data_IF_696492804238
#
_entry.id   IF_696492804238
#
_cell.length_a   1.000
_cell.length_b   1.000
_cell.length_c   1.000
_cell.angle_alpha   90.00
_cell.angle_beta   90.00
_cell.angle_gamma   90.00
#
_symmetry.space_group_name_H-M   'P 1'
#
loop_
_entity.id
_entity.type
_entity.pdbx_description
1 polymer ?
#
# COMPACT_ATOMS: atom_id res chain seq x y z
N UNK A 1 -6.89 -12.71 41.35
CA UNK A 1 -7.28 -11.65 40.41
C UNK A 1 -7.35 -12.67 39.08
N UNK A 2 -8.33 -13.20 38.54
CA UNK A 2 -8.34 -13.66 36.90
C UNK A 2 -8.03 -12.55 36.08
N UNK A 3 -7.00 -13.22 35.42
CA UNK A 3 -6.46 -12.46 34.30
C UNK A 3 -7.36 -12.65 32.67
N UNK A 4 -8.30 -11.92 32.00
CA UNK A 4 -9.26 -11.87 31.13
C UNK A 4 -7.83 -11.70 29.83
N UNK A 5 -8.14 -12.99 28.92
CA UNK A 5 -7.61 -13.13 27.70
C UNK A 5 -8.80 -12.69 26.54
N UNK A 6 -8.88 -11.92 26.06
CA UNK A 6 -9.22 -11.62 24.71
C UNK A 6 -8.82 -12.35 23.78
N UNK A 7 -9.82 -12.90 22.89
CA UNK A 7 -9.58 -13.59 21.69
C UNK A 7 -9.23 -12.89 20.72
N UNK A 8 -7.79 -12.69 19.68
CA UNK A 8 -7.28 -12.17 18.64
C UNK A 8 -8.67 -11.58 17.89
N UNK A 9 -9.71 -11.77 17.85
CA UNK A 9 -10.51 -11.16 16.84
C UNK A 9 -12.05 -9.93 17.86
N UNK A 10 -11.81 -10.00 18.81
CA UNK A 10 -12.29 -8.89 19.56
C UNK A 10 -11.15 -8.45 19.93
N UNK A 11 -10.18 -7.43 19.23
CA UNK A 11 -9.57 -6.75 19.77
C UNK A 11 -10.48 -5.22 19.13
N UNK A 12 -10.50 -4.02 20.26
CA UNK A 12 -11.41 -2.81 19.76
C UNK A 12 -10.41 -2.36 18.90
N UNK A 13 -11.84 -1.97 17.59
CA UNK A 13 -11.55 -1.23 16.77
C UNK A 13 -10.71 0.03 16.91
N UNK A 14 -9.30 0.17 16.91
CA UNK A 14 -8.99 1.96 17.14
C UNK A 14 -9.64 2.95 16.43
N UNK A 15 -10.42 3.81 16.51
CA UNK A 15 -11.04 4.83 15.80
C UNK A 15 -9.89 5.50 15.16
N UNK A 16 -9.41 5.26 14.26
CA UNK A 16 -8.65 6.16 13.01
C UNK A 16 -9.47 6.94 12.45
N UNK A 17 -8.97 8.18 12.11
CA UNK A 17 -9.60 9.01 11.41
C UNK A 17 -9.98 8.34 9.88
N UNK A 18 -10.99 8.26 9.84
CA UNK A 18 -11.17 7.79 8.55
C UNK A 18 -11.55 8.82 6.89
N UNK A 19 -10.05 9.08 6.57
CA UNK A 19 -9.89 9.42 5.59
C UNK A 19 -10.06 8.71 4.19
N UNK A 20 -10.57 7.87 4.40
CA UNK A 20 -11.33 6.69 3.40
C UNK A 20 -12.09 7.21 2.52
N UNK A 21 -13.44 7.75 3.59
CA UNK A 21 -14.42 8.77 3.49
C UNK A 21 -14.88 9.62 2.21
N UNK A 22 -12.96 10.18 2.22
CA UNK A 22 -13.05 11.44 1.13
C UNK A 22 -13.29 11.17 0.15
N UNK A 23 -13.36 10.12 -0.55
CA UNK A 23 -12.90 9.83 -1.91
C UNK A 23 -13.67 8.22 -2.38
N UNK A 24 -14.81 7.83 -1.88
CA UNK A 24 -15.12 6.36 -2.47
C UNK A 24 -16.14 6.40 -3.01
N UNK A 25 -16.16 5.56 -4.47
CA UNK A 25 -17.38 5.02 -4.92
C UNK A 25 -17.83 3.67 -4.39
N UNK A 26 -19.10 3.24 -4.02
CA UNK A 26 -19.77 1.91 -3.56
C UNK A 26 -19.35 0.65 -4.39
N UNK A 27 -18.15 0.05 -3.60
CA UNK A 27 -17.69 -1.06 -3.81
C UNK A 27 -16.90 -1.91 -3.15
N UNK A 28 -17.10 -2.62 -2.27
CA UNK A 28 -16.23 -3.48 -1.19
C UNK A 28 -15.08 -2.59 -0.34
N UNK A 29 -15.38 -1.82 0.25
CA UNK A 29 -14.78 -1.08 0.89
C UNK A 29 -13.68 -1.82 1.66
N UNK A 30 -12.45 -1.96 1.10
CA UNK A 30 -11.13 -2.52 1.64
C UNK A 30 -10.98 -1.46 2.86
N UNK A 31 -11.12 -1.99 4.18
CA UNK A 31 -10.88 -1.42 5.31
C UNK A 31 -9.29 -1.31 6.23
N UNK A 32 -9.08 -0.23 6.92
CA UNK A 32 -8.21 -0.56 7.55
C UNK A 32 -8.22 -2.61 8.13
N UNK A 33 -7.33 -2.97 8.09
CA UNK A 33 -6.87 -4.07 8.85
C UNK A 33 -7.11 -5.46 7.57
N UNK A 34 -8.14 -4.83 6.45
CA UNK A 34 -8.76 -6.23 5.55
C UNK A 34 -7.80 -6.67 5.29
N UNK A 35 -7.63 -7.95 5.01
CA UNK A 35 -6.80 -9.04 4.44
C UNK A 35 -6.80 -8.85 2.74
N UNK A 36 -5.56 -9.04 2.44
CA UNK A 36 -5.57 -8.51 0.81
C UNK A 36 -4.26 -9.55 0.13
N UNK A 37 -4.52 -9.74 -1.23
CA UNK A 37 -3.50 -10.84 -2.02
C UNK A 37 -3.11 -9.73 -2.71
N UNK A 38 -1.95 -10.43 -3.50
CA UNK A 38 -1.07 -9.47 -4.47
C UNK A 38 -1.81 -9.21 -5.91
N UNK A 39 -2.22 -8.07 -6.56
CA UNK A 39 -2.68 -7.35 -7.59
C UNK A 39 -4.26 -7.30 -7.33
N UNK A 40 -4.63 -7.24 -6.08
CA UNK A 40 -5.75 -6.68 -5.62
C UNK A 40 -5.97 -5.30 -5.60
N UNK A 41 -6.53 -4.49 -5.95
CA UNK A 41 -7.18 -3.00 -5.83
C UNK A 41 -7.40 -2.61 -4.97
N UNK A 42 -6.40 -2.08 -4.34
CA UNK A 42 -7.32 -1.86 -2.74
C UNK A 42 -7.66 -0.05 -2.66
N UNK A 43 -7.54 1.01 -3.79
CA UNK A 43 -7.75 2.34 -3.72
C UNK A 43 -7.86 2.68 -5.16
N UNK A 44 -9.26 2.80 -5.63
CA UNK A 44 -9.28 3.82 -6.73
C UNK A 44 -8.84 4.92 -7.02
N UNK A 45 -8.67 5.69 -8.49
CA UNK A 45 -7.57 6.81 -8.62
C UNK A 45 -8.25 8.25 -7.89
N UNK A 46 -9.55 7.96 -7.13
CA UNK A 46 -9.75 9.19 -6.77
C UNK A 46 -9.31 10.08 -5.36
N UNK A 47 -8.21 9.27 -5.09
CA UNK A 47 -7.71 9.49 -3.54
C UNK A 47 -6.27 10.15 -3.42
N UNK A 48 -6.11 11.62 -2.95
CA UNK A 48 -4.30 11.75 -2.27
C UNK A 48 -3.67 11.17 -1.61
N UNK A 49 -3.76 9.62 -1.69
CA UNK A 49 -2.77 8.62 -1.17
C UNK A 49 -1.64 8.41 -1.82
N UNK A 50 -0.71 8.04 -0.63
CA UNK A 50 0.97 7.79 -0.78
C UNK A 50 0.96 6.29 -0.64
N UNK A 51 1.58 5.86 -1.56
CA UNK A 51 1.74 4.19 -1.47
C UNK A 51 2.74 4.51 -0.65
N UNK A 52 2.78 3.36 0.26
CA UNK A 52 4.01 2.80 1.32
C UNK A 52 4.42 1.30 0.65
N UNK A 53 4.77 0.71 1.50
CA UNK A 53 5.59 -0.57 1.09
C UNK A 53 4.76 -2.00 0.83
N UNK A 54 4.61 -2.79 0.02
CA UNK A 54 3.68 -4.10 -0.53
C UNK A 54 2.73 -3.01 -1.26
N UNK A 55 2.34 -1.93 -1.45
CA UNK A 55 1.46 -0.93 -2.44
C UNK A 55 1.95 -0.89 -3.61
N UNK A 56 1.46 -0.58 -4.83
CA UNK A 56 1.92 -0.35 -5.87
C UNK A 56 1.16 0.88 -6.57
N UNK A 57 1.52 1.92 -7.60
CA UNK A 57 0.06 2.65 -8.54
C UNK A 57 0.52 1.80 -10.39
N UNK A 58 -0.58 1.10 -10.44
CA UNK A 58 -0.44 1.39 -11.58
C UNK A 58 -0.39 2.60 -12.84
N UNK A 59 0.92 2.74 -13.60
CA UNK A 59 1.25 3.95 -14.38
C UNK A 59 0.04 3.56 -15.66
N UNK A 60 -1.13 3.78 -15.50
CA UNK A 60 -1.43 3.83 -17.49
C UNK A 60 -0.13 4.20 -18.39
N UNK A 61 -0.01 3.64 -18.69
CA UNK A 61 1.02 4.26 -19.96
C UNK A 61 0.14 4.12 -20.99
N UNK A 62 -0.31 5.94 -21.48
CA UNK A 62 -0.61 6.89 -22.44
C UNK A 62 0.64 6.77 -23.18
N UNK A 63 0.82 5.87 -24.11
CA UNK A 63 1.99 5.83 -25.43
C UNK A 63 1.91 4.63 -25.62
N UNK A 64 0.93 4.06 -27.41
CA UNK A 64 1.20 5.44 -28.12
C UNK A 64 -0.07 5.08 -29.28
N UNK A 65 -0.46 6.22 -29.90
CA UNK A 65 -1.48 6.01 -31.20
C UNK A 65 -1.01 4.77 -31.93
N UNK A 66 -1.90 3.83 -31.98
CA UNK A 66 -1.79 3.10 -32.85
C UNK A 66 -3.08 2.48 -32.94
N UNK A 67 -3.92 3.28 -34.36
CA UNK A 67 -5.53 2.75 -34.56
C UNK A 67 -5.14 1.28 -34.45
N UNK A 68 -6.43 0.50 -34.62
CA UNK A 68 -7.14 -0.62 -35.38
C UNK A 68 -8.18 -1.40 -34.35
N UNK A 69 -9.46 -1.36 -33.93
CA UNK A 69 -10.36 -1.97 -33.69
C UNK A 69 -10.17 -3.23 -32.93
N UNK A 70 -10.98 -3.25 -31.37
CA UNK A 70 -11.49 -4.30 -30.68
C UNK A 70 -11.97 -3.60 -29.66
N UNK A 71 -13.54 -3.21 -29.86
CA UNK A 71 -14.43 -3.07 -28.57
C UNK A 71 -13.88 -3.04 -27.13
N UNK A 72 -13.59 -1.90 -26.96
CA UNK A 72 -13.21 -2.19 -24.98
C UNK A 72 -14.31 -0.85 -24.76
N UNK A 73 -15.07 -1.17 -23.61
CA UNK A 73 -16.22 -0.30 -23.15
C UNK A 73 -15.23 0.72 -22.68
N UNK A 74 -15.50 1.52 -23.42
CA UNK A 74 -14.90 3.16 -22.35
C UNK A 74 -15.35 3.31 -21.20
N UNK A 75 -14.94 3.27 -20.17
CA UNK A 75 -15.79 3.61 -18.76
C UNK A 75 -15.41 5.48 -18.84
N UNK A 76 -16.23 6.24 -18.43
CA UNK A 76 -16.26 7.50 -18.80
C UNK A 76 -15.51 8.53 -17.27
N UNK A 77 -14.98 7.43 -16.62
CA UNK A 77 -14.74 7.89 -15.25
C UNK A 77 -12.75 8.33 -15.17
N UNK A 78 -11.95 8.21 -16.31
CA UNK A 78 -10.69 8.50 -16.55
C UNK A 78 -10.59 9.71 -16.70
N UNK A 79 -11.14 10.38 -16.86
CA UNK A 79 -11.37 12.09 -17.21
C UNK A 79 -11.48 12.84 -15.73
N UNK A 80 -10.77 13.28 -15.04
CA UNK A 80 -10.38 14.13 -14.06
C UNK A 80 -9.26 14.83 -13.91
N UNK A 81 -8.83 15.11 -14.72
CA UNK A 81 -7.52 15.97 -14.91
C UNK A 81 -8.27 17.84 -15.34
N UNK A 82 -8.94 18.15 -14.24
CA UNK A 82 -9.52 19.49 -14.45
C UNK A 82 -9.01 20.57 -13.25
N UNK A 83 -7.58 20.68 -13.32
CA UNK A 83 -6.75 22.46 -12.63
C UNK A 83 -6.20 22.11 -11.56
N UNK A 84 -4.77 22.41 -11.49
CA UNK A 84 -4.31 22.31 -10.76
C UNK A 84 -3.50 21.36 -9.97
N UNK A 85 -2.24 21.68 -10.14
CA UNK A 85 -0.92 20.97 -9.23
C UNK A 85 -0.27 19.88 -9.96
N UNK A 86 0.93 19.78 -10.47
CA UNK A 86 1.67 18.53 -11.10
C UNK A 86 1.50 17.55 -9.74
N UNK A 87 0.35 17.45 -9.09
CA UNK A 87 0.63 16.43 -8.53
C UNK A 87 0.44 15.24 -8.98
N UNK A 88 1.75 14.08 -8.16
CA UNK A 88 0.82 12.57 -9.13
C UNK A 88 -0.30 12.24 -8.96
N UNK A 89 -0.10 11.71 -10.68
CA UNK A 89 -1.34 11.19 -10.93
C UNK A 89 -1.89 9.94 -10.74
N UNK A 90 -3.04 10.41 -10.15
CA UNK A 90 -3.70 9.03 -8.79
C UNK A 90 -4.02 7.88 -9.31
N UNK A 91 -3.17 7.23 -9.73
CA UNK A 91 -3.91 5.80 -10.55
C UNK A 91 -4.20 4.82 -9.52
N UNK A 92 -5.05 3.37 -9.65
CA UNK A 92 -5.31 2.77 -8.96
C UNK A 92 -4.52 2.17 -8.30
N UNK A 93 -4.50 1.92 -6.46
CA UNK A 93 -3.48 1.29 -5.81
C UNK A 93 -3.49 -0.36 -5.99
N UNK A 94 -2.38 -0.80 -6.24
CA UNK A 94 -2.64 -2.65 -6.21
C UNK A 94 -1.81 -2.66 -4.97
N UNK A 95 -1.87 -4.10 -4.66
CA UNK A 95 -1.32 -4.65 -3.71
C UNK A 95 -0.12 -5.30 -4.52
N UNK A 96 1.00 -5.38 -3.58
CA UNK A 96 1.97 -6.47 -4.38
C UNK A 96 2.31 -7.56 -2.89
N UNK A 97 1.90 -7.42 -2.15
CA UNK A 97 1.87 -8.60 -1.09
C UNK A 97 0.86 -9.12 -0.35
N UNK A 98 0.52 -10.35 0.05
CA UNK A 98 -0.75 -11.00 0.88
C UNK A 98 -0.34 -10.27 2.21
N UNK A 99 -1.26 -9.45 3.06
CA UNK A 99 -1.44 -8.73 3.98
C UNK A 99 -2.42 -8.77 4.47
N UNK A 100 -2.56 -7.60 5.42
CA UNK A 100 -3.04 -6.44 5.88
C UNK A 100 -3.29 -5.43 5.69
N UNK A 101 -4.01 -4.81 5.04
CA UNK A 101 -4.04 -2.97 4.64
C UNK A 101 -3.78 -2.37 6.03
N UNK A 102 -2.76 -1.11 6.03
CA UNK A 102 -2.86 -0.03 7.26
C UNK A 102 -2.50 0.93 6.53
N UNK A 103 -3.30 1.53 7.17
CA UNK A 103 -3.61 3.21 6.72
C UNK A 103 -3.06 4.32 7.90
N UNK A 104 -1.93 5.05 7.09
CA UNK A 104 -1.53 5.81 8.45
C UNK A 104 -1.80 7.11 8.24
N UNK A 105 -2.36 8.44 8.40
CA UNK A 105 -2.19 9.34 7.47
C UNK A 105 -2.75 8.98 6.06
N UNK A 106 -2.49 9.81 5.66
CA UNK A 106 -2.33 9.47 3.52
C UNK A 106 -1.55 7.92 3.23
N UNK A 107 -1.19 7.84 4.06
CA UNK A 107 0.11 6.17 3.51
C UNK A 107 -0.77 5.11 3.22
N UNK A 108 -0.43 4.25 2.68
CA UNK A 108 -1.14 2.96 2.58
C UNK A 108 0.00 1.90 1.97
N UNK A 109 0.19 1.09 3.54
CA UNK A 109 0.44 0.28 3.06
C UNK A 109 0.16 -1.12 3.30
N UNK A 110 1.33 -2.51 2.94
CA UNK A 110 0.87 -3.94 3.35
C UNK A 110 1.40 -4.35 4.47
N UNK A 111 0.88 -4.80 5.59
CA UNK A 111 1.96 -5.05 6.61
C UNK A 111 1.39 -7.23 6.29
N UNK A 112 2.56 -8.02 6.02
CA UNK A 112 2.64 -9.12 5.35
C UNK A 112 2.80 -9.97 6.97
N UNK A 113 1.76 -11.24 6.88
CA UNK A 113 1.99 -11.66 8.34
C UNK A 113 3.38 -12.60 8.86
N UNK A 114 4.29 -12.26 7.37
CA UNK A 114 5.85 -12.87 7.91
C UNK A 114 6.82 -11.72 7.00
N UNK A 115 7.36 -11.28 7.68
CA UNK A 115 8.36 -10.83 6.91
C UNK A 115 9.66 -10.61 7.27
N UNK A 116 10.79 -10.40 6.81
CA UNK A 116 12.37 -10.28 7.49
C UNK A 116 12.72 -8.97 8.15
N UNK A 117 13.69 -8.81 9.05
CA UNK A 117 13.81 -7.79 9.60
C UNK A 117 14.57 -6.59 8.87
N UNK A 118 13.59 -5.32 9.26
CA UNK A 118 13.83 -4.90 8.30
C UNK A 118 14.79 -3.16 8.62
N UNK A 119 15.35 -3.66 9.87
CA UNK A 119 16.18 -2.50 10.76
C UNK A 119 15.78 -0.89 10.62
N UNK A 120 14.56 -0.82 12.16
CA UNK A 120 14.52 0.78 12.38
C UNK A 120 15.34 1.33 12.90
N UNK A 121 15.16 2.66 13.09
CA UNK A 121 16.19 3.39 14.37
C UNK A 121 15.75 3.18 15.74
N UNK A 122 16.77 2.75 16.54
CA UNK A 122 16.50 3.07 17.87
C UNK A 122 16.21 0.89 17.81
N UNK A 123 16.15 0.18 17.64
CA UNK A 123 16.35 -1.09 17.50
C UNK A 123 17.45 -1.43 18.20
N UNK A 124 17.52 -2.51 19.20
CA UNK A 124 18.67 -3.20 19.92
C UNK A 124 18.24 -4.50 19.30
N UNK A 125 19.64 -5.46 18.53
CA UNK A 125 19.99 -6.09 17.79
C UNK A 125 20.84 -7.15 18.09
N UNK A 126 20.82 -8.72 18.03
CA UNK A 126 21.57 -9.54 18.32
C UNK A 126 22.15 -10.35 17.21
N UNK A 127 23.33 -10.04 16.68
CA UNK A 127 23.88 -11.03 15.35
C UNK A 127 24.19 -11.84 15.74
N UNK A 128 24.76 -12.28 14.49
CA UNK A 128 25.59 -13.90 14.16
C UNK A 128 26.64 -13.38 13.13
N UNK A 129 27.95 -13.00 13.46
CA UNK A 129 29.01 -13.07 13.14
C UNK A 129 29.06 -14.08 11.50
N UNK A 130 28.91 -13.50 10.76
CA UNK A 130 28.93 -14.13 9.12
C UNK A 130 30.28 -14.46 8.38
N UNK A 131 31.28 -13.06 8.42
CA UNK A 131 32.64 -12.92 7.74
C UNK A 131 33.44 -11.42 8.48
N UNK A 132 34.16 -11.53 8.25
CA UNK A 132 35.39 -10.30 8.63
C UNK A 132 35.92 -10.10 8.05
N UNK A 133 36.37 -8.97 6.94
CA UNK A 133 37.15 -8.54 6.43
C UNK A 133 38.16 -7.50 6.87
N UNK A 134 39.32 -7.12 6.28
CA UNK A 134 40.09 -6.48 6.49
C UNK A 134 40.52 -5.71 5.46
N UNK A 135 41.32 -4.58 5.39
CA UNK A 135 40.96 -3.65 4.84
C UNK A 135 43.10 -3.71 4.27
N UNK A 136 43.62 -4.77 3.62
CA UNK A 136 44.83 -4.40 3.51
C UNK A 136 45.51 -3.17 2.70
N UNK A 137 46.19 -2.79 2.97
CA UNK A 137 46.51 -1.39 2.04
C UNK A 137 47.95 -1.99 1.49
N UNK A 138 47.76 -2.09 -0.18
CA UNK A 138 48.47 -2.55 -0.83
C UNK A 138 49.62 -1.53 -0.27
N UNK A 139 50.99 -1.54 -0.18
CA UNK A 139 51.73 -1.11 -0.77
C UNK A 139 52.72 -0.91 -1.90
#
# INVERSE_FOLDING_TARGET
MPIYMYPAIAAPERHSVDYVSQGQPEGSSIQQGSAVVPGEIVFSSVANLITGHGTYRSVDVSSTDIDEDLSSTVNPNTLASVNGDPGIQAGNIHTSLTGRVRIVNKLVYVEPPKARYFGNVGDTVVGRIVQVSFMTLLK
#
